data_IF_345207911190
#
_entry.id   IF_345207911190
#
_cell.length_a   1.000
_cell.length_b   1.000
_cell.length_c   1.000
_cell.angle_alpha   90.00
_cell.angle_beta   90.00
_cell.angle_gamma   90.00
#
_symmetry.space_group_name_H-M   'P 1'
#
loop_
_entity.id
_entity.type
_entity.pdbx_description
1 polymer ?
#
# COMPACT_ATOMS: atom_id res chain seq x y z
N UNK A 1 16.01 -2.76 -28.01
CA UNK A 1 14.07 -3.01 -28.13
C UNK A 1 13.19 -3.16 -27.79
N UNK A 2 12.03 -2.99 -28.11
CA UNK A 2 10.94 -2.16 -26.90
C UNK A 2 10.49 -3.55 -26.49
N UNK A 3 10.58 -4.88 -27.59
CA UNK A 3 9.92 -6.30 -26.47
C UNK A 3 9.89 -6.54 -24.98
N UNK A 4 10.73 -5.94 -24.46
CA UNK A 4 11.09 -6.29 -22.77
C UNK A 4 9.94 -5.27 -21.79
N UNK A 5 9.52 -4.14 -22.93
CA UNK A 5 8.64 -3.06 -22.29
C UNK A 5 7.17 -3.66 -21.95
N UNK A 6 6.96 -4.24 -22.50
CA UNK A 6 5.58 -4.34 -22.70
C UNK A 6 4.83 -4.66 -20.92
N UNK A 7 5.56 -5.26 -20.05
CA UNK A 7 5.43 -4.94 -18.77
C UNK A 7 4.92 -3.92 -18.33
N UNK A 8 5.92 -2.76 -18.73
CA UNK A 8 5.63 -1.46 -18.46
C UNK A 8 4.64 -0.46 -18.41
N UNK A 9 4.34 -0.98 -19.88
CA UNK A 9 3.26 -0.33 -20.55
C UNK A 9 1.93 -0.86 -20.05
N UNK A 10 1.69 -2.40 -19.83
CA UNK A 10 0.20 -2.77 -19.35
C UNK A 10 0.21 -2.52 -17.92
N UNK A 11 1.05 -2.63 -16.50
CA UNK A 11 0.95 -2.64 -15.61
C UNK A 11 -0.29 -1.57 -15.05
N UNK A 12 -0.04 -0.21 -15.86
CA UNK A 12 -0.97 0.89 -15.28
C UNK A 12 -2.45 0.38 -15.82
N UNK A 13 -2.75 -0.47 -17.26
CA UNK A 13 -4.04 -0.64 -17.28
C UNK A 13 -4.59 -1.79 -16.25
N UNK A 14 -3.79 -2.31 -15.65
CA UNK A 14 -4.26 -3.86 -14.84
C UNK A 14 -4.54 -2.88 -12.90
N UNK A 15 -4.51 -1.87 -13.32
CA UNK A 15 -5.42 -0.77 -11.76
C UNK A 15 -6.50 -1.12 -12.16
N UNK A 16 -7.69 -1.78 -11.32
CA UNK A 16 -9.05 -1.64 -11.09
C UNK A 16 -9.87 -0.46 -11.02
N UNK A 17 -10.45 0.02 -11.74
CA UNK A 17 -11.59 1.10 -11.72
C UNK A 17 -12.60 1.04 -11.85
N UNK A 18 -13.30 0.04 -12.09
CA UNK A 18 -14.88 -0.49 -12.90
C UNK A 18 -14.86 -1.96 -11.59
N UNK A 19 -16.28 -2.16 -11.92
CA UNK A 19 -16.31 -3.83 -11.20
C UNK A 19 -16.77 -4.15 -12.00
N UNK A 20 -16.85 -4.38 -13.69
CA UNK A 20 -16.21 -4.91 -14.86
C UNK A 20 -14.82 -5.72 -15.01
N UNK A 21 -13.95 -5.03 -14.21
CA UNK A 21 -12.16 -5.51 -14.36
C UNK A 21 -12.19 -7.12 -13.61
N UNK A 22 -11.14 -7.47 -14.86
CA UNK A 22 -11.27 -9.20 -14.31
C UNK A 22 -10.55 -9.25 -13.04
N UNK A 23 -10.03 -8.22 -12.28
CA UNK A 23 -9.30 -8.65 -10.87
C UNK A 23 -10.15 -8.01 -9.83
N UNK A 24 -11.78 -7.50 -10.20
CA UNK A 24 -12.70 -6.66 -9.00
C UNK A 24 -13.16 -8.05 -8.03
N UNK A 25 -13.65 -9.26 -8.79
CA UNK A 25 -14.03 -10.12 -7.42
C UNK A 25 -13.04 -10.58 -6.77
N UNK A 26 -11.33 -10.97 -7.12
CA UNK A 26 -10.63 -11.33 -6.54
C UNK A 26 -10.14 -10.14 -5.65
N UNK A 27 -9.97 -9.28 -5.47
CA UNK A 27 -10.01 -8.18 -4.66
C UNK A 27 -11.13 -7.73 -4.11
N UNK A 28 -12.30 -7.61 -4.15
CA UNK A 28 -13.38 -8.14 -3.12
C UNK A 28 -13.12 -9.73 -1.86
N UNK A 29 -12.92 -10.33 -3.00
CA UNK A 29 -12.46 -11.35 -1.84
C UNK A 29 -11.24 -11.43 -1.08
N UNK A 30 -10.25 -11.10 -1.49
CA UNK A 30 -8.98 -10.35 -0.59
C UNK A 30 -9.36 -9.80 1.00
N UNK A 31 -10.68 -8.57 0.18
CA UNK A 31 -10.64 -7.71 1.27
C UNK A 31 -11.43 -8.37 2.27
N UNK A 32 -12.16 -9.40 2.35
CA UNK A 32 -13.05 -9.96 3.28
C UNK A 32 -12.09 -10.84 3.98
N UNK A 33 -10.84 -11.29 3.67
CA UNK A 33 -9.75 -11.73 4.13
C UNK A 33 -9.21 -11.15 4.92
N UNK A 34 -8.61 -9.37 4.49
CA UNK A 34 -8.04 -8.56 5.20
C UNK A 34 -8.91 -7.76 6.38
N UNK A 35 -9.99 -7.75 6.46
CA UNK A 35 -10.95 -7.46 7.19
C UNK A 35 -10.97 -8.33 8.64
N UNK A 36 -9.84 -9.56 8.59
CA UNK A 36 -10.44 -10.19 9.07
C UNK A 36 -8.87 -10.61 10.12
N UNK A 37 -7.85 -9.88 9.21
CA UNK A 37 -6.67 -9.68 9.50
C UNK A 37 -6.21 -9.57 10.87
N UNK A 38 -5.57 -9.81 12.06
CA UNK A 38 -5.86 -9.72 13.38
C UNK A 38 -3.89 -10.05 13.60
N UNK A 39 -3.17 -10.10 12.77
CA UNK A 39 -2.02 -9.84 12.83
C UNK A 39 -1.71 -8.47 12.76
N UNK A 40 -0.53 -7.94 13.60
CA UNK A 40 -0.14 -6.79 13.27
C UNK A 40 -0.03 -5.67 12.14
N UNK A 41 -0.20 -4.53 11.26
CA UNK A 41 -0.24 -3.99 10.32
C UNK A 41 -0.03 -2.66 10.31
N UNK A 42 1.04 -2.33 9.78
CA UNK A 42 1.40 -1.20 10.09
C UNK A 42 1.67 -0.26 8.18
N UNK A 43 0.37 0.92 8.67
CA UNK A 43 0.92 1.91 7.46
C UNK A 43 1.82 2.85 7.75
N UNK A 44 2.94 2.89 6.66
CA UNK A 44 3.96 3.51 6.41
C UNK A 44 4.37 4.49 4.68
N UNK A 45 3.19 5.34 5.21
CA UNK A 45 2.91 5.84 3.59
C UNK A 45 3.67 6.98 3.78
N UNK A 46 4.15 7.52 2.49
CA UNK A 46 4.54 8.96 2.52
C UNK A 46 3.83 9.91 2.63
N UNK A 47 4.36 11.57 2.53
CA UNK A 47 3.46 12.94 2.57
C UNK A 47 3.62 13.42 1.05
N UNK A 48 4.33 13.06 0.10
CA UNK A 48 4.47 13.83 -0.97
C UNK A 48 3.96 12.83 -2.42
N UNK A 49 3.36 11.63 -1.86
CA UNK A 49 2.69 10.86 -2.56
C UNK A 49 1.13 11.21 -2.78
N UNK A 50 1.06 12.11 -3.96
CA UNK A 50 -0.36 12.26 -4.24
C UNK A 50 -1.01 11.61 -4.79
N UNK A 51 -0.94 10.10 -5.03
CA UNK A 51 -1.73 9.08 -6.06
C UNK A 51 -2.21 8.43 -4.68
N UNK A 52 -1.51 8.35 -3.42
CA UNK A 52 -2.03 7.07 -2.41
C UNK A 52 -2.25 7.73 -1.45
N UNK A 53 -2.22 9.68 -1.51
CA UNK A 53 -3.01 10.17 -0.19
C UNK A 53 -4.29 9.53 0.65
N UNK A 54 -4.15 9.42 1.47
CA UNK A 54 -5.05 9.31 2.69
C UNK A 54 -5.67 7.55 2.31
N UNK A 55 -5.13 6.89 1.30
CA UNK A 55 -5.64 5.57 1.48
C UNK A 55 -4.96 4.80 2.58
N UNK A 56 -4.21 5.25 3.18
CA UNK A 56 -4.21 4.75 5.00
C UNK A 56 -5.17 4.16 5.57
N UNK A 57 -6.08 5.55 5.51
CA UNK A 57 -7.21 5.39 6.56
C UNK A 57 -8.32 4.60 6.20
N UNK A 58 -8.50 4.35 4.98
CA UNK A 58 -8.85 2.59 4.30
C UNK A 58 -8.69 1.42 5.46
N UNK A 59 -7.01 1.48 5.47
CA UNK A 59 -6.49 0.03 5.94
C UNK A 59 -6.46 -0.05 7.24
N UNK A 60 -6.11 1.45 8.32
CA UNK A 60 -6.31 1.84 9.66
C UNK A 60 -7.82 1.12 9.66
N UNK A 61 -8.37 2.00 9.04
CA UNK A 61 -9.95 1.75 9.45
C UNK A 61 -10.71 0.46 9.46
N UNK A 62 -10.58 -0.54 8.74
CA UNK A 62 -11.14 -1.84 8.19
C UNK A 62 -10.41 -3.09 8.54
N UNK A 63 -9.12 -2.74 8.92
CA UNK A 63 -7.99 -3.91 9.46
C UNK A 63 -8.00 -4.42 11.20
N UNK A 64 -8.41 -5.62 11.71
CA UNK A 64 -7.99 -4.85 13.04
C UNK A 64 -6.91 -5.31 13.34
N UNK A 65 -5.94 -5.65 12.96
CA UNK A 65 -4.11 -5.97 13.16
C UNK A 65 -3.73 -4.55 13.03
N UNK A 66 -4.32 -3.25 12.62
CA UNK A 66 -4.13 -1.80 12.60
C UNK A 66 -4.30 -1.38 13.75
N UNK A 67 -5.37 -1.87 14.55
CA UNK A 67 -5.86 -1.51 16.00
C UNK A 67 -4.74 -1.66 16.88
N UNK A 68 -4.63 0.07 18.05
CA UNK A 68 -3.45 0.15 18.80
C UNK A 68 -1.75 0.10 18.15
N UNK A 69 -1.85 0.36 16.67
CA UNK A 69 -0.31 0.13 16.10
C UNK A 69 0.02 1.87 15.82
N UNK A 70 1.29 1.80 16.34
CA UNK A 70 1.70 3.69 15.56
C UNK A 70 2.07 3.74 14.47
N UNK A 71 0.96 4.02 13.72
CA UNK A 71 1.34 4.33 12.12
C UNK A 71 2.12 5.52 12.15
N UNK A 72 2.76 5.43 10.44
CA UNK A 72 3.96 6.41 10.37
C UNK A 72 3.53 7.32 9.60
N UNK A 73 4.39 8.66 9.10
CA UNK A 73 3.91 9.07 7.59
C UNK A 73 5.41 9.44 7.43
N UNK A 74 5.87 8.53 6.05
CA UNK A 74 7.56 9.34 6.10
C UNK A 74 7.49 10.74 5.22
N UNK A 75 8.42 11.57 5.56
CA UNK A 75 8.64 12.57 5.31
C UNK A 75 9.11 13.35 4.62
N UNK A 76 8.80 13.85 3.31
CA UNK A 76 9.83 15.09 2.42
C UNK A 76 10.23 12.98 1.53
N UNK A 77 9.46 12.39 1.31
CA UNK A 77 8.96 11.21 -0.06
C UNK A 77 8.02 11.23 -0.63
N UNK A 78 8.27 11.11 -2.11
CA UNK A 78 7.44 10.70 -2.65
C UNK A 78 6.68 9.21 -3.05
N UNK A 79 6.56 8.94 -4.50
CA UNK A 79 5.66 7.71 -4.25
C UNK A 79 7.24 6.45 -4.71
N UNK A 80 8.02 6.77 -4.88
CA UNK A 80 9.07 5.82 -4.78
C UNK A 80 10.42 6.12 -3.42
N UNK A 81 9.32 5.95 -2.32
CA UNK A 81 9.70 6.46 -1.06
C UNK A 81 11.04 5.64 -0.48
N UNK A 82 11.16 4.78 -0.95
CA UNK A 82 12.16 4.11 -0.67
C UNK A 82 13.58 4.36 -1.25
N UNK A 83 13.42 5.31 -2.47
CA UNK A 83 15.00 5.96 -2.96
C UNK A 83 14.54 7.21 -2.57
N UNK A 84 13.61 7.80 -1.89
CA UNK A 84 13.98 9.13 -1.22
C UNK A 84 14.42 9.18 0.26
N UNK A 85 14.12 8.08 0.91
CA UNK A 85 13.87 8.24 2.38
C UNK A 85 13.99 6.48 2.64
N UNK A 86 15.30 5.73 2.53
CA UNK A 86 15.21 4.55 2.74
C UNK A 86 15.75 4.02 3.76
N UNK A 87 16.12 4.76 5.42
CA UNK A 87 16.34 4.69 6.31
C UNK A 87 15.03 5.04 7.08
N UNK A 88 14.49 5.59 6.74
CA UNK A 88 13.14 5.50 7.45
C UNK A 88 12.30 4.73 7.06
N UNK A 89 11.95 4.24 5.72
CA UNK A 89 11.13 2.83 5.43
C UNK A 89 11.66 1.60 6.41
N UNK A 90 13.17 1.60 6.29
CA UNK A 90 13.60 0.43 7.12
C UNK A 90 13.67 0.37 9.08
N UNK A 91 13.89 2.09 9.39
CA UNK A 91 12.60 2.33 10.72
C UNK A 91 11.00 1.50 11.06
N UNK A 92 10.58 2.15 9.89
CA UNK A 92 9.33 1.98 10.09
C UNK A 92 9.18 0.21 10.24
N UNK A 93 9.50 -0.09 9.07
CA UNK A 93 9.66 -2.16 9.39
C UNK A 93 9.86 -2.44 10.62
N UNK A 94 10.95 -2.28 11.20
CA UNK A 94 11.44 -2.22 12.32
C UNK A 94 10.98 -2.18 13.49
N UNK A 95 10.09 -1.33 13.38
CA UNK A 95 9.24 -0.57 14.47
C UNK A 95 7.56 -1.07 15.02
N UNK A 96 7.62 -2.57 13.71
CA UNK A 96 6.46 -3.71 14.28
C UNK A 96 6.88 -4.37 14.49
N UNK A 97 8.39 -5.31 15.13
CA UNK A 97 8.99 -6.22 15.38
C UNK A 97 9.17 -6.03 16.48
N UNK A 98 9.08 -4.42 17.50
CA UNK A 98 9.63 -4.00 18.68
C UNK A 98 8.25 -3.37 19.32
#
# INVERSE_FOLDING_TARGET
DDSYKEAARQFPLLVPNSTDDPSYQNNVEAWEVLKKWEKPLLCAFSDQDHIFQGVENTFIKNIPGAEGINHVQIKGAGHFLQEDKPEECVDAILSLLY
#
